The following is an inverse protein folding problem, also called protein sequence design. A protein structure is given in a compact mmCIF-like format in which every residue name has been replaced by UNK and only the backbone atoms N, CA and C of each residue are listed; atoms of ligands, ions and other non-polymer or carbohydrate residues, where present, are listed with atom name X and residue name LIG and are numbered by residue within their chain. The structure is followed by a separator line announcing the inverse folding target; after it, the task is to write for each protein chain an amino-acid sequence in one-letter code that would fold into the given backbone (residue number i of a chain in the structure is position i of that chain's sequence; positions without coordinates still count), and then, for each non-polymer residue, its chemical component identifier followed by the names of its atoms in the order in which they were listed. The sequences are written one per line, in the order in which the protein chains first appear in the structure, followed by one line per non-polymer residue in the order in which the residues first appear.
data_IF_065365373546
#
_entry.id   IF_065365373546
#
_cell.length_a   1.000
_cell.length_b   1.000
_cell.length_c   1.000
_cell.angle_alpha   90.00
_cell.angle_beta   90.00
_cell.angle_gamma   90.00
#
_symmetry.space_group_name_H-M   'P 1'
#
loop_
_entity.id
_entity.type
_entity.pdbx_description
1 polymer ?
#
# COMPACT_ATOMS: atom_id res chain seq x y z
N UNK A 1 13.56 11.91 -20.35
CA UNK A 1 12.02 11.72 -20.27
C UNK A 1 11.08 12.13 -21.59
N UNK A 2 10.18 11.41 -21.94
CA UNK A 2 9.66 11.31 -23.29
C UNK A 2 8.45 12.93 -23.10
N UNK A 3 8.67 13.47 -24.31
CA UNK A 3 8.00 14.52 -24.53
C UNK A 3 6.15 14.47 -24.30
N UNK A 4 5.91 12.99 -24.76
CA UNK A 4 4.60 12.14 -24.38
C UNK A 4 3.99 12.22 -22.67
N UNK A 5 5.42 11.91 -22.28
CA UNK A 5 5.45 11.91 -20.56
C UNK A 5 5.07 13.31 -20.24
N UNK A 6 6.11 13.98 -20.31
CA UNK A 6 5.68 15.82 -20.56
C UNK A 6 4.32 16.54 -20.03
N UNK A 7 3.78 16.24 -21.81
CA UNK A 7 2.02 16.49 -22.24
C UNK A 7 1.52 16.05 -20.77
N UNK A 8 1.64 14.36 -21.02
CA UNK A 8 0.49 13.44 -19.94
C UNK A 8 0.84 14.33 -18.41
N UNK A 9 1.68 14.44 -17.86
CA UNK A 9 2.26 15.27 -16.73
C UNK A 9 1.54 16.53 -16.79
N UNK A 10 1.78 17.57 -17.50
CA UNK A 10 0.80 18.60 -17.66
C UNK A 10 -0.71 18.55 -17.60
N UNK A 11 -1.46 17.39 -17.99
CA UNK A 11 -2.97 17.25 -18.29
C UNK A 11 -3.24 16.94 -16.99
N UNK A 12 -2.24 15.80 -16.48
CA UNK A 12 -2.58 15.06 -15.30
C UNK A 12 -2.92 16.16 -14.48
N UNK A 13 -1.99 16.94 -13.84
CA UNK A 13 -1.90 18.24 -12.93
C UNK A 13 -3.11 19.44 -13.12
N UNK A 14 -3.03 19.75 -14.54
CA UNK A 14 -4.69 20.36 -14.83
C UNK A 14 -5.49 19.94 -13.93
N UNK A 15 -6.24 18.64 -14.65
CA UNK A 15 -7.26 17.88 -14.12
C UNK A 15 -7.22 17.63 -12.70
N UNK A 16 -5.97 17.38 -12.08
CA UNK A 16 -6.11 17.58 -10.77
C UNK A 16 -6.54 18.44 -10.05
N UNK A 17 -5.50 19.87 -10.54
CA UNK A 17 -6.60 21.39 -9.38
C UNK A 17 -8.10 21.52 -10.05
N UNK A 18 -8.39 20.77 -11.11
CA UNK A 18 -9.58 21.01 -11.43
C UNK A 18 -10.74 20.56 -10.65
N UNK A 19 -10.28 19.22 -10.22
CA UNK A 19 -11.21 18.08 -9.36
C UNK A 19 -11.03 18.65 -8.28
N UNK A 20 -10.11 19.04 -7.64
CA UNK A 20 -9.70 19.38 -6.05
C UNK A 20 -9.72 20.89 -5.84
N UNK A 21 -10.17 21.86 -6.72
CA UNK A 21 -10.69 23.06 -6.67
C UNK A 21 -11.83 23.20 -6.93
N UNK A 22 -13.15 22.40 -6.94
CA UNK A 22 -14.21 22.35 -7.26
C UNK A 22 -14.31 21.14 -6.46
N UNK A 23 -14.26 20.69 -5.26
CA UNK A 23 -14.17 20.14 -4.04
C UNK A 23 -15.56 20.52 -3.59
N UNK A 24 -16.36 19.97 -3.39
CA UNK A 24 -17.76 20.46 -2.30
C UNK A 24 -17.19 20.69 -0.48
N UNK A 25 -16.18 19.51 -0.32
CA UNK A 25 -15.30 19.55 0.71
C UNK A 25 -14.46 20.97 1.24
N UNK A 26 -14.35 21.41 0.65
CA UNK A 26 -14.25 23.50 0.95
C UNK A 26 -15.28 24.08 1.56
N UNK A 27 -16.18 24.02 1.04
CA UNK A 27 -17.66 24.62 1.16
C UNK A 27 -18.11 24.02 2.75
N UNK A 28 -17.41 23.03 3.38
CA UNK A 28 -18.14 22.52 4.60
C UNK A 28 -17.22 23.03 5.90
N UNK A 29 -17.94 23.78 7.06
CA UNK A 29 -17.37 23.55 7.92
C UNK A 29 -16.33 22.77 8.56
N UNK A 30 -15.51 22.65 8.84
CA UNK A 30 -14.78 21.25 9.34
C UNK A 30 -15.62 20.15 10.32
N UNK A 31 -15.81 19.32 10.31
CA UNK A 31 -16.72 18.16 10.99
C UNK A 31 -15.56 17.32 11.90
N UNK A 32 -16.16 17.29 12.59
CA UNK A 32 -15.31 15.97 13.16
C UNK A 32 -15.95 15.14 13.40
N UNK A 33 -14.92 14.42 12.66
CA UNK A 33 -14.85 12.69 12.06
C UNK A 33 -15.18 11.63 13.15
N UNK A 34 -16.59 11.06 12.82
CA UNK A 34 -16.88 10.46 14.10
C UNK A 34 -16.45 8.76 13.65
N UNK A 35 -15.85 7.45 14.35
CA UNK A 35 -15.75 6.40 14.41
C UNK A 35 -16.58 5.86 13.45
N UNK A 36 -17.76 6.05 13.73
CA UNK A 36 -19.05 5.88 12.01
C UNK A 36 -18.73 5.92 11.14
N UNK A 37 -18.37 7.13 10.48
CA UNK A 37 -18.03 7.74 9.52
C UNK A 37 -16.81 6.85 8.96
N UNK A 38 -15.62 6.99 9.67
CA UNK A 38 -14.41 6.06 9.58
C UNK A 38 -14.84 5.13 8.88
N UNK A 39 -15.49 4.07 10.02
CA UNK A 39 -15.37 2.68 9.31
C UNK A 39 -16.59 2.51 8.28
N UNK A 40 -17.51 3.64 8.05
CA UNK A 40 -18.28 3.14 6.83
C UNK A 40 -17.59 4.21 5.32
N UNK A 41 -16.41 4.74 5.85
CA UNK A 41 -15.41 4.96 4.82
C UNK A 41 -14.69 4.15 4.18
N UNK A 42 -13.79 3.61 5.36
CA UNK A 42 -13.22 2.65 5.29
C UNK A 42 -13.45 1.08 4.46
N UNK A 43 -14.72 0.81 4.84
CA UNK A 43 -15.45 -0.75 4.40
C UNK A 43 -16.36 -0.54 3.30
N UNK A 44 -16.68 1.12 2.66
CA UNK A 44 -17.71 1.23 1.55
C UNK A 44 -16.41 1.69 0.61
N UNK A 45 -16.45 3.03 0.52
CA UNK A 45 -15.83 3.47 -0.34
C UNK A 45 -14.08 3.05 -0.71
N UNK A 46 -13.43 2.78 0.53
CA UNK A 46 -12.18 2.59 0.38
C UNK A 46 -11.92 0.99 0.12
N UNK A 47 -13.19 0.17 0.02
CA UNK A 47 -13.17 -1.25 0.58
C UNK A 47 -11.88 -2.11 -0.65
N UNK A 48 -12.04 -1.58 -1.63
CA UNK A 48 -11.26 -2.42 -2.91
C UNK A 48 -9.81 -2.08 -2.74
N UNK A 49 -8.95 -0.92 -2.45
CA UNK A 49 -7.79 -0.54 -2.12
C UNK A 49 -7.45 -1.50 -0.91
N UNK A 50 -8.41 -1.65 -0.16
CA UNK A 50 -8.06 -1.90 1.89
C UNK A 50 -7.88 -3.21 1.46
N UNK A 51 -8.58 -4.08 0.71
CA UNK A 51 -8.48 -5.40 0.14
C UNK A 51 -7.22 -6.02 -0.39
N UNK A 52 -6.87 -5.01 -1.31
CA UNK A 52 -5.64 -4.74 -1.80
C UNK A 52 -4.32 -5.32 -0.92
N UNK A 53 -4.44 -3.87 0.36
CA UNK A 53 -3.62 -3.60 1.13
C UNK A 53 -3.47 -4.91 1.96
N UNK A 54 -4.45 -5.16 2.52
CA UNK A 54 -4.85 -7.08 3.11
C UNK A 54 -3.67 -8.05 2.62
N UNK A 55 -4.34 -8.14 1.22
CA UNK A 55 -2.95 -9.12 0.12
C UNK A 55 -1.97 -8.90 0.05
N UNK A 56 -1.60 -7.80 -0.32
CA UNK A 56 0.14 -7.26 0.02
C UNK A 56 0.43 -7.04 1.48
N UNK A 57 0.18 -7.31 2.74
CA UNK A 57 0.61 -7.55 3.44
C UNK A 57 0.46 -8.84 3.67
N UNK A 58 -0.36 -9.62 3.51
CA UNK A 58 -0.60 -11.01 3.53
C UNK A 58 0.73 -11.29 2.75
N UNK A 59 1.61 -11.06 1.88
CA UNK A 59 2.47 -11.75 0.86
C UNK A 59 3.86 -11.36 1.42
N UNK A 60 3.39 -9.84 2.30
CA UNK A 60 5.06 -9.67 2.62
C UNK A 60 5.20 -10.53 4.43
N UNK A 61 4.00 -10.79 4.95
CA UNK A 61 4.21 -11.59 6.32
C UNK A 61 4.60 -12.95 5.69
N UNK A 62 3.60 -13.47 4.89
CA UNK A 62 4.63 -14.69 4.22
C UNK A 62 6.50 -14.48 3.77
N UNK A 63 6.44 -13.79 3.24
CA UNK A 63 8.30 -13.11 2.60
C UNK A 63 9.07 -13.70 3.64
N UNK A 64 8.09 -12.68 4.80
CA UNK A 64 9.35 -12.48 6.31
C UNK A 64 9.43 -14.37 6.91
N UNK A 65 8.54 -14.82 6.40
CA UNK A 65 8.48 -16.06 7.51
C UNK A 65 9.28 -16.88 6.24
N UNK A 66 9.67 -16.72 5.58
CA UNK A 66 10.50 -17.69 4.24
C UNK A 66 11.80 -17.63 4.59
N UNK A 67 12.25 -15.77 4.65
CA UNK A 67 13.40 -15.33 5.30
C UNK A 67 14.11 -16.24 6.48
N UNK A 68 13.15 -16.27 7.13
CA UNK A 68 13.59 -16.82 8.93
C UNK A 68 13.43 -18.62 8.75
N UNK A 69 13.01 -19.01 7.73
CA UNK A 69 13.24 -19.96 7.34
C UNK A 69 14.17 -20.46 6.78
N UNK A 70 14.49 -19.72 5.45
CA UNK A 70 15.76 -19.90 4.67
C UNK A 70 16.91 -20.13 5.62
N UNK A 71 17.13 -18.85 6.62
CA UNK A 71 18.39 -18.44 7.65
C UNK A 71 18.94 -20.01 8.41
N UNK A 72 17.27 -20.08 8.98
CA UNK A 72 17.35 -21.38 9.38
C UNK A 72 17.96 -23.09 8.93
N UNK A 73 17.69 -22.63 7.61
CA UNK A 73 17.74 -24.33 7.02
C UNK A 73 19.45 -24.18 6.28
N UNK A 74 20.08 -23.01 6.24
CA UNK A 74 20.98 -22.81 6.37
C UNK A 74 22.23 -23.07 7.12
N UNK A 75 21.57 -22.51 8.06
CA UNK A 75 22.38 -22.85 9.47
C UNK A 75 22.70 -24.46 9.67
N UNK A 76 21.27 -25.15 9.68
CA UNK A 76 21.15 -26.24 9.85
C UNK A 76 22.39 -27.63 8.68
N UNK A 77 22.59 -27.29 7.61
CA UNK A 77 23.20 -27.05 6.99
C UNK A 77 24.54 -27.09 6.81
N UNK A 78 25.33 -25.97 7.18
CA UNK A 78 26.47 -25.96 8.12
C UNK A 78 26.59 -26.37 9.42
N UNK A 79 25.83 -27.02 10.01
CA UNK A 79 26.16 -28.05 11.08
C UNK A 79 25.97 -29.32 10.86
N UNK A 80 25.74 -29.61 9.66
CA UNK A 80 25.81 -31.62 9.07
C UNK A 80 27.06 -31.39 8.69
N UNK A 81 27.50 -30.26 7.49
CA UNK A 81 28.77 -30.33 6.92
C UNK A 81 29.95 -30.34 7.77
N UNK A 82 30.11 -29.66 8.96
CA UNK A 82 30.93 -29.70 10.75
C UNK A 82 30.96 -30.81 11.53
N UNK A 83 29.87 -31.76 11.02
CA UNK A 83 29.82 -33.12 11.66
C UNK A 83 30.97 -34.36 10.63
N UNK A 84 30.60 -33.88 9.46
CA UNK A 84 31.32 -34.84 8.68
C UNK A 84 32.80 -34.88 7.93
N UNK A 85 33.35 -33.75 8.83
CA UNK A 85 35.01 -33.26 8.80
C UNK A 85 35.71 -33.42 10.03
#
# INVERSE_FOLDING_TARGET
MSTLTRIGLIFLLGAMITVLGTATIWDEDPKEVTTLQLAETMLQDWALPLLALGVLMAMAMMGAAYLVRDERRENLEWEQRGEDA
#
